data_IF_546479396710
#
_entry.id   IF_546479396710
#
_cell.length_a   1.000
_cell.length_b   1.000
_cell.length_c   1.000
_cell.angle_alpha   90.00
_cell.angle_beta   90.00
_cell.angle_gamma   90.00
#
_symmetry.space_group_name_H-M   'P 1'
#
loop_
_entity.id
_entity.type
_entity.pdbx_description
1 polymer ?
#
# COMPACT_ATOMS: atom_id res chain seq x y z
N UNK A 1 -19.82 30.22 -42.59
CA UNK A 1 -18.49 31.56 -43.26
C UNK A 1 -17.71 31.25 -42.17
N UNK A 2 -16.80 30.88 -43.08
CA UNK A 2 -15.30 30.37 -42.70
C UNK A 2 -13.97 31.27 -42.82
N UNK A 3 -13.29 31.73 -42.23
CA UNK A 3 -12.59 32.75 -41.57
C UNK A 3 -11.15 31.98 -41.74
N UNK A 4 -10.22 31.08 -42.95
CA UNK A 4 -8.79 30.72 -42.59
C UNK A 4 -8.03 31.39 -44.06
N UNK A 5 -7.82 32.35 -44.04
CA UNK A 5 -6.67 32.97 -45.08
C UNK A 5 -5.43 32.97 -45.07
N UNK A 6 -4.66 32.24 -45.20
CA UNK A 6 -3.11 32.15 -45.43
C UNK A 6 -2.80 32.67 -46.08
N UNK A 7 -1.86 33.77 -45.70
CA UNK A 7 -0.92 34.48 -46.77
C UNK A 7 0.34 33.86 -46.91
N UNK A 8 1.05 33.67 -47.62
CA UNK A 8 2.01 32.62 -48.12
C UNK A 8 2.88 33.76 -48.40
N UNK A 9 4.34 33.87 -48.24
CA UNK A 9 5.16 34.74 -48.46
C UNK A 9 6.70 34.11 -48.74
N UNK A 10 7.19 33.41 -49.64
CA UNK A 10 8.60 33.17 -49.93
C UNK A 10 9.73 33.94 -49.76
N UNK A 11 10.80 33.13 -50.08
CA UNK A 11 12.57 33.49 -50.29
C UNK A 11 13.00 34.37 -49.16
N UNK A 12 14.31 33.07 -48.73
CA UNK A 12 15.49 32.80 -49.21
C UNK A 12 16.65 33.15 -48.74
N UNK A 13 17.28 32.59 -48.13
CA UNK A 13 18.94 32.48 -48.66
C UNK A 13 19.45 32.02 -47.15
N UNK A 14 19.94 30.44 -46.94
CA UNK A 14 21.49 30.09 -46.63
C UNK A 14 22.76 30.76 -45.94
N UNK A 15 22.40 30.09 -44.95
CA UNK A 15 23.97 29.51 -44.42
C UNK A 15 24.50 28.49 -43.59
N UNK A 16 25.52 27.97 -43.78
CA UNK A 16 26.33 26.89 -43.30
C UNK A 16 26.47 26.87 -41.83
N UNK A 17 27.08 25.69 -40.92
CA UNK A 17 27.53 25.11 -40.04
C UNK A 17 28.39 25.76 -39.08
N UNK A 18 28.06 25.37 -38.02
CA UNK A 18 29.21 25.34 -37.36
C UNK A 18 29.44 24.66 -36.36
N UNK A 19 30.13 23.87 -35.52
CA UNK A 19 30.15 22.90 -34.43
C UNK A 19 30.19 23.87 -33.62
N UNK A 20 30.08 23.92 -32.03
CA UNK A 20 30.62 24.21 -30.84
C UNK A 20 30.21 25.02 -30.04
N UNK A 21 29.64 24.73 -28.75
CA UNK A 21 30.05 24.45 -27.15
C UNK A 21 29.23 25.32 -26.29
N UNK A 22 29.40 24.57 -25.23
CA UNK A 22 28.65 24.93 -23.72
C UNK A 22 27.36 25.61 -23.33
N UNK A 23 26.86 24.48 -22.86
CA UNK A 23 25.54 24.33 -21.48
C UNK A 23 26.34 23.58 -20.34
N UNK A 24 26.97 24.61 -19.54
CA UNK A 24 26.98 24.20 -17.84
C UNK A 24 26.97 23.45 -17.35
N UNK A 25 27.14 22.52 -16.57
CA UNK A 25 26.31 21.86 -15.36
C UNK A 25 26.30 22.92 -14.11
N UNK A 26 25.20 22.96 -13.39
CA UNK A 26 25.21 23.82 -12.11
C UNK A 26 25.43 22.05 -11.12
N UNK A 27 26.25 22.72 -10.11
CA UNK A 27 26.87 21.47 -9.15
C UNK A 27 26.05 22.04 -8.31
N UNK A 28 25.85 20.62 -7.39
CA UNK A 28 24.97 20.85 -6.04
C UNK A 28 25.39 21.54 -4.83
N UNK A 29 24.78 22.49 -4.58
CA UNK A 29 25.28 23.47 -2.97
C UNK A 29 25.00 22.05 -2.01
N UNK A 30 26.34 22.47 -1.26
CA UNK A 30 26.65 21.85 0.02
C UNK A 30 25.67 22.73 0.94
N UNK A 31 25.18 21.47 2.27
CA UNK A 31 25.10 21.83 3.37
C UNK A 31 25.14 21.06 4.32
N UNK A 32 26.13 21.17 5.14
CA UNK A 32 26.73 20.06 6.20
C UNK A 32 25.55 19.47 7.34
N UNK A 33 25.94 18.06 7.21
CA UNK A 33 25.25 17.63 8.52
C UNK A 33 26.78 17.11 9.22
N UNK A 34 27.07 17.38 10.45
CA UNK A 34 28.26 16.58 11.43
C UNK A 34 27.66 15.64 12.53
N UNK A 35 27.54 14.14 12.26
CA UNK A 35 27.27 13.44 13.11
C UNK A 35 28.05 12.97 13.70
N UNK A 36 28.67 13.33 14.88
CA UNK A 36 29.54 13.19 15.98
C UNK A 36 29.54 13.52 17.56
N UNK A 37 28.56 13.36 17.78
CA UNK A 37 28.69 12.61 19.58
C UNK A 37 27.22 12.79 20.45
N UNK A 38 26.98 11.03 20.66
CA UNK A 38 26.99 10.56 22.12
C UNK A 38 26.75 8.87 22.36
N UNK A 39 27.92 8.40 22.41
CA UNK A 39 27.81 6.94 23.00
C UNK A 39 27.28 7.26 23.98
N UNK A 40 27.38 5.58 24.78
CA UNK A 40 26.96 5.03 26.04
C UNK A 40 25.41 5.27 26.57
N UNK A 41 24.80 4.20 27.00
CA UNK A 41 25.19 2.73 27.28
C UNK A 41 24.03 1.87 27.38
N UNK A 42 24.17 0.34 26.73
CA UNK A 42 23.73 -0.60 27.27
C UNK A 42 23.47 -1.72 26.58
N UNK A 43 24.66 -2.96 26.61
CA UNK A 43 24.44 -4.16 26.13
C UNK A 43 23.68 -5.04 26.88
N UNK A 44 23.53 -6.54 26.68
CA UNK A 44 23.15 -6.86 25.15
C UNK A 44 21.55 -8.26 25.88
N UNK A 45 20.71 -8.57 24.61
CA UNK A 45 20.56 -9.96 24.07
C UNK A 45 20.06 -10.20 23.15
N UNK A 46 19.78 -10.92 22.49
CA UNK A 46 18.58 -11.72 21.67
C UNK A 46 18.93 -10.99 19.92
N UNK A 47 19.78 -11.56 19.24
CA UNK A 47 19.29 -11.66 18.44
C UNK A 47 20.33 -13.37 17.47
N UNK A 48 18.74 -14.00 17.31
CA UNK A 48 19.27 -15.40 16.46
C UNK A 48 19.77 -14.56 15.01
N UNK A 49 20.53 -14.49 14.49
CA UNK A 49 21.23 -14.91 12.85
C UNK A 49 21.33 -16.13 12.53
N UNK A 50 20.15 -16.02 11.29
CA UNK A 50 20.35 -17.29 10.52
C UNK A 50 21.34 -16.81 9.16
N UNK A 51 22.55 -17.66 9.20
CA UNK A 51 23.29 -17.20 8.04
C UNK A 51 23.52 -18.98 7.96
N UNK A 52 23.44 -19.89 6.83
CA UNK A 52 23.01 -21.09 5.88
C UNK A 52 24.95 -21.10 5.60
N UNK A 53 25.43 -21.85 6.86
CA UNK A 53 27.14 -22.41 6.31
C UNK A 53 27.20 -23.92 6.22
N UNK A 54 27.67 -23.72 4.67
CA UNK A 54 27.84 -25.21 4.33
C UNK A 54 28.88 -26.16 4.72
N UNK A 55 28.39 -27.06 5.60
CA UNK A 55 29.64 -28.43 5.77
C UNK A 55 29.68 -29.66 6.20
N UNK A 56 29.73 -30.78 5.27
CA UNK A 56 30.05 -31.89 5.36
C UNK A 56 30.42 -32.47 6.52
N UNK A 57 29.40 -33.69 7.20
CA UNK A 57 30.21 -34.10 8.05
C UNK A 57 30.91 -35.58 7.27
N UNK A 58 32.01 -35.65 7.67
CA UNK A 58 32.68 -36.81 7.36
C UNK A 58 33.37 -37.95 8.25
N UNK A 59 32.66 -39.23 7.60
CA UNK A 59 33.23 -40.20 9.05
C UNK A 59 34.34 -40.67 9.03
N UNK A 60 35.26 -40.37 10.29
CA UNK A 60 36.55 -41.17 10.41
C UNK A 60 36.78 -42.06 11.70
N UNK A 61 36.10 -43.50 11.71
CA UNK A 61 36.91 -44.17 12.58
C UNK A 61 38.42 -44.56 12.82
N UNK A 62 38.68 -44.37 14.17
CA UNK A 62 40.19 -45.46 14.13
C UNK A 62 40.40 -45.41 15.64
N UNK A 63 41.17 -47.04 16.07
CA UNK A 63 40.98 -47.51 17.03
C UNK A 63 42.19 -46.78 18.16
N UNK A 64 41.82 -46.93 19.50
CA UNK A 64 42.66 -46.71 20.21
C UNK A 64 42.75 -47.70 21.58
N UNK A 65 42.92 -48.77 21.79
CA UNK A 65 43.07 -49.71 22.77
C UNK A 65 43.73 -49.10 24.32
N UNK A 66 43.30 -49.20 25.12
CA UNK A 66 44.06 -49.35 26.81
C UNK A 66 43.42 -49.57 27.55
N UNK A 67 44.28 -51.19 28.16
CA UNK A 67 43.50 -52.05 29.06
C UNK A 67 43.79 -51.49 30.51
N UNK A 68 43.25 -51.24 31.88
CA UNK A 68 43.47 -51.44 32.73
C UNK A 68 42.78 -52.29 33.64
N UNK A 69 43.30 -53.63 34.20
CA UNK A 69 42.39 -54.23 34.86
C UNK A 69 42.43 -53.83 36.24
N UNK A 70 41.17 -53.59 36.99
CA UNK A 70 40.36 -53.61 38.58
C UNK A 70 39.62 -53.92 38.82
N UNK A 71 39.24 -55.07 39.14
CA UNK A 71 38.79 -55.63 40.54
C UNK A 71 37.04 -55.56 40.21
N UNK A 72 36.52 -57.12 39.75
CA UNK A 72 35.11 -57.50 40.14
C UNK A 72 34.53 -56.78 41.40
N UNK A 73 33.38 -56.50 41.76
CA UNK A 73 32.32 -56.33 42.79
C UNK A 73 31.50 -57.33 42.15
N UNK A 74 30.82 -57.97 42.95
CA UNK A 74 29.89 -58.84 42.19
C UNK A 74 28.21 -57.67 42.91
N UNK A 75 27.94 -58.19 41.28
CA UNK A 75 26.38 -57.96 40.83
C UNK A 75 25.47 -57.82 42.22
N UNK A 76 25.37 -56.97 42.63
CA UNK A 76 24.15 -57.40 44.10
C UNK A 76 23.16 -56.40 43.12
N UNK A 77 21.92 -57.62 42.66
CA UNK A 77 20.84 -57.41 42.37
C UNK A 77 19.82 -56.70 43.37
N UNK A 78 19.76 -55.76 43.17
CA UNK A 78 18.58 -54.92 43.57
C UNK A 78 17.63 -54.24 42.35
N UNK A 79 16.32 -55.32 42.44
CA UNK A 79 15.06 -54.73 42.15
C UNK A 79 15.02 -53.47 41.91
N UNK A 80 14.98 -52.91 41.20
CA UNK A 80 13.42 -52.42 40.38
C UNK A 80 12.55 -51.25 40.47
N UNK A 81 13.02 -50.28 39.69
CA UNK A 81 11.97 -49.61 39.27
C UNK A 81 12.65 -48.10 39.15
N UNK A 82 14.09 -47.77 39.19
CA UNK A 82 14.86 -46.74 39.28
C UNK A 82 15.73 -46.82 37.77
N UNK A 83 16.22 -47.45 37.28
CA UNK A 83 16.57 -47.53 35.91
C UNK A 83 15.92 -48.07 35.03
N UNK A 84 14.22 -48.12 34.92
CA UNK A 84 13.49 -47.62 34.42
C UNK A 84 12.93 -46.32 34.25
N UNK A 85 13.33 -45.87 35.39
CA UNK A 85 12.88 -44.27 35.33
C UNK A 85 14.14 -43.28 34.83
N UNK A 86 14.93 -43.74 34.47
CA UNK A 86 15.83 -42.99 33.73
C UNK A 86 15.90 -43.32 32.42
N UNK A 87 15.75 -44.73 31.97
CA UNK A 87 15.59 -45.19 30.58
C UNK A 87 14.54 -44.45 30.12
N UNK A 88 13.08 -44.44 30.92
CA UNK A 88 11.97 -43.96 30.22
C UNK A 88 12.19 -42.29 30.30
N UNK A 89 12.66 -41.70 31.06
CA UNK A 89 13.01 -40.73 30.76
C UNK A 89 13.95 -40.18 30.19
N UNK A 90 14.73 -40.63 29.89
CA UNK A 90 15.77 -40.51 28.52
C UNK A 90 15.24 -40.32 26.93
N UNK A 91 14.33 -41.87 26.94
CA UNK A 91 13.27 -41.95 25.87
C UNK A 91 12.36 -40.83 25.10
N UNK A 92 11.70 -40.36 26.42
CA UNK A 92 10.65 -38.91 26.78
C UNK A 92 11.30 -37.92 25.61
N UNK A 93 12.71 -37.77 26.64
CA UNK A 93 13.25 -36.34 26.12
C UNK A 93 13.81 -36.56 24.92
N UNK A 94 14.42 -37.69 24.18
CA UNK A 94 14.48 -38.42 23.20
C UNK A 94 13.62 -37.91 22.04
N UNK A 95 12.02 -38.74 22.76
CA UNK A 95 10.84 -38.46 21.55
C UNK A 95 10.46 -37.21 21.67
N UNK A 96 10.93 -35.89 22.74
CA UNK A 96 10.69 -34.33 23.19
C UNK A 96 11.51 -33.66 21.73
N UNK A 97 12.91 -34.00 21.87
CA UNK A 97 13.49 -33.49 21.12
C UNK A 97 13.30 -33.93 19.46
N UNK A 98 12.87 -34.96 19.19
CA UNK A 98 12.70 -35.66 18.24
C UNK A 98 11.62 -34.50 17.20
N UNK A 99 10.14 -34.42 18.40
CA UNK A 99 9.18 -34.02 18.50
C UNK A 99 9.70 -32.13 17.96
N UNK A 100 10.95 -31.28 18.61
CA UNK A 100 10.94 -30.29 18.76
C UNK A 100 11.86 -29.87 17.19
N UNK A 101 12.53 -30.95 16.69
CA UNK A 101 13.39 -30.83 15.79
C UNK A 101 12.62 -31.10 14.47
N UNK A 102 11.34 -32.03 14.65
CA UNK A 102 10.28 -32.13 13.59
C UNK A 102 9.68 -30.84 13.65
N UNK A 103 9.37 -29.77 14.78
CA UNK A 103 8.52 -28.97 14.21
C UNK A 103 9.68 -27.61 13.54
N UNK A 104 10.65 -28.01 14.18
CA UNK A 104 11.75 -26.57 13.55
C UNK A 104 11.66 -26.97 12.05
N UNK A 105 11.82 -28.37 11.58
CA UNK A 105 11.97 -28.74 10.65
C UNK A 105 10.95 -28.26 9.66
N UNK A 106 9.79 -28.68 10.02
CA UNK A 106 8.45 -28.19 9.58
C UNK A 106 8.47 -26.30 9.35
N UNK A 107 9.10 -25.69 10.37
CA UNK A 107 8.83 -24.60 10.08
C UNK A 107 9.73 -24.19 9.08
N UNK A 108 10.68 -24.69 8.96
CA UNK A 108 12.15 -24.36 8.16
C UNK A 108 11.55 -24.42 6.51
N UNK A 109 10.70 -25.56 6.25
CA UNK A 109 10.34 -26.05 4.98
C UNK A 109 9.52 -24.98 4.52
N UNK A 110 8.09 -24.99 5.54
CA UNK A 110 7.38 -24.07 5.59
C UNK A 110 7.70 -22.38 4.82
N UNK A 111 8.93 -21.47 5.62
CA UNK A 111 9.01 -20.72 5.68
C UNK A 111 9.78 -20.35 4.56
N UNK A 112 11.00 -21.80 3.83
CA UNK A 112 11.17 -21.64 2.29
C UNK A 112 10.58 -21.40 1.26
N UNK A 113 9.39 -22.32 1.35
CA UNK A 113 8.25 -22.55 0.54
C UNK A 113 7.41 -21.13 0.60
N UNK A 114 7.39 -20.20 1.23
CA UNK A 114 6.37 -19.04 1.29
C UNK A 114 7.69 -17.97 0.65
N UNK A 115 8.95 -18.18 1.01
CA UNK A 115 9.78 -17.06 0.53
C UNK A 115 9.67 -17.54 -0.77
N UNK A 116 10.09 -18.53 -1.52
CA UNK A 116 10.04 -19.08 -2.81
C UNK A 116 8.79 -18.65 -3.47
N UNK A 117 7.62 -18.65 -2.95
CA UNK A 117 6.35 -18.59 -3.54
C UNK A 117 6.21 -16.75 -3.36
N UNK A 118 6.86 -16.43 -2.63
CA UNK A 118 6.93 -14.87 -2.61
C UNK A 118 7.56 -13.99 -3.89
N UNK A 119 9.52 -14.61 -4.16
CA UNK A 119 9.18 -14.65 -5.20
C UNK A 119 8.51 -14.73 -6.41
N UNK A 120 7.90 -15.78 -6.61
CA UNK A 120 6.85 -16.03 -7.75
C UNK A 120 6.15 -14.87 -7.84
N UNK A 121 5.73 -14.48 -6.92
CA UNK A 121 4.94 -13.00 -7.12
C UNK A 121 5.49 -12.17 -7.49
N UNK A 122 6.49 -11.19 -7.01
CA UNK A 122 7.17 -10.01 -7.03
C UNK A 122 8.26 -10.34 -8.30
N UNK A 123 8.29 -11.08 -8.62
CA UNK A 123 9.14 -11.20 -10.25
C UNK A 123 8.76 -11.25 -11.37
N UNK A 124 9.01 -10.19 -12.49
CA UNK A 124 7.92 -10.19 -13.45
C UNK A 124 8.03 -11.55 -14.07
N UNK A 125 6.99 -11.12 -15.45
CA UNK A 125 6.94 -12.27 -15.84
C UNK A 125 8.01 -12.54 -17.43
N UNK A 126 9.31 -11.70 -17.41
CA UNK A 126 9.64 -11.64 -17.83
C UNK A 126 11.60 -12.25 -17.63
N UNK A 127 11.32 -13.00 -16.28
CA UNK A 127 12.65 -13.02 -15.34
C UNK A 127 12.51 -14.35 -15.29
N UNK A 128 12.86 -15.47 -16.51
CA UNK A 128 11.90 -16.74 -16.57
C UNK A 128 12.86 -17.76 -15.74
N UNK A 129 14.20 -17.65 -15.31
CA UNK A 129 15.84 -18.18 -14.92
C UNK A 129 15.01 -18.39 -13.15
N UNK A 130 14.82 -16.70 -12.86
CA UNK A 130 14.84 -16.67 -11.04
C UNK A 130 12.86 -17.66 -11.17
N UNK A 131 12.64 -17.44 -11.96
CA UNK A 131 10.91 -18.18 -11.34
C UNK A 131 10.73 -19.61 -11.63
N UNK A 132 12.20 -19.91 -12.31
CA UNK A 132 11.83 -20.97 -12.60
C UNK A 132 13.33 -22.10 -11.39
N UNK A 133 14.03 -21.49 -10.92
CA UNK A 133 14.66 -21.83 -9.68
C UNK A 133 13.72 -21.64 -8.16
N UNK A 134 12.96 -20.54 -8.10
CA UNK A 134 11.79 -20.54 -7.12
C UNK A 134 11.02 -21.67 -7.53
N UNK A 135 10.32 -22.03 -8.45
CA UNK A 135 9.72 -23.07 -8.84
C UNK A 135 10.15 -24.94 -8.57
N UNK A 136 10.98 -25.10 -9.34
CA UNK A 136 12.46 -26.22 -8.61
C UNK A 136 12.40 -26.13 -7.06
N UNK A 137 13.12 -25.19 -6.52
CA UNK A 137 13.20 -24.98 -5.03
C UNK A 137 11.87 -25.47 -3.87
N UNK A 138 10.49 -24.78 -4.79
CA UNK A 138 9.17 -25.10 -4.02
C UNK A 138 9.09 -27.30 -4.54
N UNK A 139 9.26 -27.29 -5.96
CA UNK A 139 9.21 -28.93 -5.60
C UNK A 139 9.98 -30.01 -4.64
N UNK A 140 11.12 -29.40 -4.45
CA UNK A 140 11.87 -30.41 -3.81
C UNK A 140 11.33 -30.05 -2.21
N UNK A 141 11.02 -28.85 -1.79
CA UNK A 141 10.40 -28.95 -0.10
C UNK A 141 9.34 -29.33 0.22
N UNK A 142 8.44 -29.26 -1.17
CA UNK A 142 6.92 -30.47 -1.22
C UNK A 142 7.48 -32.19 -1.26
N UNK A 143 8.74 -32.13 -2.35
CA UNK A 143 8.97 -33.71 -1.58
C UNK A 143 9.30 -33.79 -0.23
N UNK A 144 10.64 -32.88 0.67
CA UNK A 144 10.22 -32.94 1.46
C UNK A 144 9.30 -33.11 2.32
N UNK A 145 8.34 -32.13 2.73
CA UNK A 145 7.54 -32.20 3.53
C UNK A 145 6.68 -33.51 2.90
N UNK A 146 6.26 -34.28 2.17
CA UNK A 146 6.18 -35.74 1.82
C UNK A 146 6.38 -36.57 2.13
N UNK A 147 7.74 -36.61 2.44
CA UNK A 147 8.72 -37.37 3.33
C UNK A 147 9.24 -37.61 4.55
N UNK A 148 8.90 -36.30 4.80
CA UNK A 148 8.99 -36.23 6.61
C UNK A 148 7.53 -35.87 7.66
N UNK A 149 6.62 -35.67 6.66
CA UNK A 149 5.14 -35.40 7.34
C UNK A 149 4.00 -35.63 6.35
N UNK A 150 4.36 -36.81 5.63
CA UNK A 150 3.18 -37.72 4.59
C UNK A 150 2.18 -36.25 4.28
N UNK A 151 2.63 -34.84 3.77
CA UNK A 151 1.22 -34.27 3.26
C UNK A 151 2.54 -33.05 2.99
N UNK A 152 2.12 -32.45 1.60
CA UNK A 152 2.72 -30.98 1.85
C UNK A 152 1.87 -30.19 1.62
N UNK A 153 0.44 -30.42 1.45
CA UNK A 153 -1.27 -29.18 1.99
C UNK A 153 -1.29 -28.98 2.95
N UNK A 154 0.18 -28.75 3.84
CA UNK A 154 0.53 -27.57 4.60
C UNK A 154 0.25 -26.17 4.58
N UNK A 155 -0.72 -25.40 5.57
CA UNK A 155 -0.77 -23.96 4.97
C UNK A 155 0.28 -23.39 5.34
N UNK A 156 1.08 -22.64 4.41
CA UNK A 156 2.10 -21.56 4.84
C UNK A 156 1.59 -20.05 5.40
N UNK A 157 2.53 -19.03 5.74
CA UNK A 157 2.03 -18.03 6.12
C UNK A 157 2.49 -17.23 5.25
N UNK A 158 2.25 -16.06 4.30
CA UNK A 158 2.84 -15.28 3.62
C UNK A 158 4.16 -14.53 4.31
N UNK A 159 5.31 -15.17 3.60
CA UNK A 159 6.50 -14.31 3.55
C UNK A 159 6.43 -12.33 3.50
N UNK A 160 6.86 -12.05 4.44
CA UNK A 160 6.64 -10.81 4.38
C UNK A 160 8.69 -9.94 3.92
N UNK A 161 8.85 -9.58 3.37
CA UNK A 161 10.40 -9.08 3.22
C UNK A 161 10.43 -7.78 3.92
N UNK A 162 11.49 -7.95 4.75
CA UNK A 162 12.15 -6.65 5.46
C UNK A 162 12.24 -5.44 4.67
N UNK A 163 12.59 -5.76 3.73
CA UNK A 163 12.86 -4.80 2.45
C UNK A 163 12.06 -4.44 1.68
N UNK A 164 10.95 -4.54 1.48
CA UNK A 164 9.57 -4.26 1.12
C UNK A 164 8.56 -2.97 1.48
N UNK A 165 7.93 -2.00 0.82
CA UNK A 165 7.41 -1.10 1.00
C UNK A 165 6.22 -1.61 1.46
N UNK A 166 5.42 -1.98 2.56
CA UNK A 166 3.92 -2.25 2.46
C UNK A 166 3.05 -1.10 2.28
N UNK A 167 1.97 -1.32 1.69
CA UNK A 167 0.81 -0.38 1.40
C UNK A 167 -0.64 -1.41 1.95
N UNK A 168 -1.38 -0.67 2.43
CA UNK A 168 -2.47 -0.90 2.31
C UNK A 168 -3.54 0.12 1.42
N UNK A 169 -3.83 -0.48 0.24
CA UNK A 169 -5.07 0.51 -0.58
C UNK A 169 -6.34 0.15 0.20
N UNK A 170 -6.64 2.26 -0.34
CA UNK A 170 -8.44 2.45 0.10
C UNK A 170 -8.87 3.19 -1.19
N UNK A 171 -9.83 2.81 -1.38
CA UNK A 171 -10.33 3.66 -2.58
C UNK A 171 -11.20 4.85 -2.00
N UNK A 172 -11.28 4.99 -0.71
CA UNK A 172 -11.53 6.22 -0.08
C UNK A 172 -11.34 6.50 1.26
N UNK A 173 -10.55 7.36 2.01
CA UNK A 173 -10.24 7.57 3.23
C UNK A 173 -11.57 8.34 4.12
N UNK A 174 -12.45 7.48 4.36
CA UNK A 174 -13.22 7.79 5.15
C UNK A 174 -13.34 8.55 6.35
N UNK A 175 -14.04 9.77 6.56
CA UNK A 175 -13.33 10.57 8.20
C UNK A 175 -13.67 10.28 9.43
N UNK A 176 -14.86 9.22 9.14
CA UNK A 176 -15.31 8.55 10.77
C UNK A 176 -15.77 6.91 9.60
N UNK A 177 -14.45 6.20 9.81
CA UNK A 177 -14.75 4.64 9.58
C UNK A 177 -16.32 4.32 10.33
N UNK A 178 -16.67 3.38 9.85
CA UNK A 178 -17.25 2.42 10.59
C UNK A 178 -16.33 1.76 11.50
N UNK A 179 -17.67 0.53 12.41
CA UNK A 179 -16.50 -0.64 13.16
C UNK A 179 -15.53 -1.09 12.72
N UNK A 180 -16.08 -2.06 11.25
CA UNK A 180 -15.44 -2.90 10.67
C UNK A 180 -14.49 -2.43 10.01
N UNK A 181 -14.33 -1.62 9.25
CA UNK A 181 -12.99 -0.99 8.66
C UNK A 181 -12.02 0.03 9.81
N UNK A 182 -12.51 0.52 10.99
CA UNK A 182 -11.46 0.55 12.10
C UNK A 182 -10.85 -0.53 12.78
N UNK A 183 -11.78 -1.82 12.86
CA UNK A 183 -11.43 -2.92 12.88
C UNK A 183 -9.92 -3.77 12.13
N UNK A 184 -10.35 -3.90 10.88
CA UNK A 184 -9.49 -3.87 10.17
C UNK A 184 -8.44 -3.59 9.82
N UNK A 185 -8.11 -2.09 9.81
CA UNK A 185 -6.69 -0.88 10.00
C UNK A 185 -6.34 -1.48 11.38
N UNK A 186 -6.92 -1.69 12.51
CA UNK A 186 -5.99 -1.64 13.92
C UNK A 186 -5.57 -3.20 13.46
N UNK A 187 -6.31 -4.29 13.21
CA UNK A 187 -5.75 -5.29 12.96
C UNK A 187 -4.26 -5.78 12.31
N UNK A 188 -4.74 -5.26 10.96
CA UNK A 188 -3.78 -4.94 10.01
C UNK A 188 -2.15 -4.07 10.76
N UNK A 189 -2.16 -3.55 10.93
CA UNK A 189 -1.20 -2.08 11.82
C UNK A 189 -0.72 -3.33 12.57
N UNK A 190 -1.60 -4.03 13.79
CA UNK A 190 -1.37 -4.93 14.67
C UNK A 190 -0.22 -6.09 14.10
N UNK A 191 -0.67 -6.81 13.04
CA UNK A 191 0.29 -7.79 12.75
C UNK A 191 0.97 -7.26 11.86
N UNK A 192 1.41 -6.43 11.64
CA UNK A 192 2.62 -5.75 10.48
C UNK A 192 3.83 -5.39 11.72
N UNK A 193 3.27 -4.65 12.63
CA UNK A 193 3.96 -4.25 14.22
C UNK A 193 4.64 -5.15 14.56
N UNK A 194 4.00 -6.35 14.85
CA UNK A 194 4.38 -7.80 15.23
C UNK A 194 5.49 -7.98 14.85
N UNK A 195 5.91 -8.21 13.45
CA UNK A 195 6.99 -8.44 12.56
C UNK A 195 7.32 -7.59 12.27
N UNK A 196 7.62 -6.40 12.96
CA UNK A 196 8.74 -5.26 12.80
C UNK A 196 8.38 -4.16 11.59
N UNK A 197 7.22 -4.22 10.82
CA UNK A 197 6.94 -3.97 9.56
C UNK A 197 5.90 -2.61 10.03
N UNK A 198 6.35 -1.71 8.96
CA UNK A 198 5.31 -0.68 9.21
C UNK A 198 4.59 -0.94 7.93
N UNK A 199 3.07 -0.50 7.76
CA UNK A 199 2.24 -0.46 6.85
C UNK A 199 1.60 1.27 6.47
N UNK A 200 2.01 1.40 5.10
CA UNK A 200 1.94 2.81 4.50
C UNK A 200 -0.02 2.77 3.96
N UNK A 201 -0.47 3.73 3.94
CA UNK A 201 -1.31 3.66 3.05
C UNK A 201 -1.27 4.38 1.60
N UNK A 202 -2.48 3.98 0.58
CA UNK A 202 -2.49 4.61 -0.34
C UNK A 202 -4.37 4.74 -0.83
N UNK A 203 -4.50 5.58 -0.82
CA UNK A 203 -5.79 6.64 -1.65
C UNK A 203 -5.86 6.64 -2.48
N UNK A 204 -7.23 6.96 -3.21
CA UNK A 204 -7.53 7.13 -5.04
C UNK A 204 -8.27 8.29 -5.02
N UNK A 205 -9.32 8.46 -4.17
CA UNK A 205 -10.19 9.68 -4.08
C UNK A 205 -10.16 11.04 -3.42
N UNK A 206 -10.33 12.10 -4.37
CA UNK A 206 -10.47 13.22 -4.35
C UNK A 206 -10.77 13.62 -2.64
N UNK A 207 -9.94 14.37 -1.84
CA UNK A 207 -10.43 15.16 -0.36
C UNK A 207 -9.23 15.83 -0.22
N UNK A 208 -9.78 17.05 0.33
CA UNK A 208 -9.33 18.14 0.23
C UNK A 208 -9.13 18.19 1.27
N UNK A 209 -9.59 17.52 2.54
CA UNK A 209 -9.12 17.11 3.83
C UNK A 209 -8.55 15.89 4.62
N UNK A 210 -8.18 15.46 2.78
CA UNK A 210 -7.55 14.17 3.56
C UNK A 210 -6.25 14.00 4.60
N UNK A 211 -5.45 15.23 4.59
CA UNK A 211 -4.23 15.15 5.70
C UNK A 211 -4.79 15.20 6.98
N UNK A 212 -5.82 15.75 7.11
CA UNK A 212 -6.52 15.97 8.33
C UNK A 212 -6.93 14.45 8.57
N UNK A 213 -7.82 14.23 7.90
CA UNK A 213 -8.09 12.47 8.22
C UNK A 213 -7.59 11.35 8.79
N UNK A 214 -6.26 11.72 7.79
CA UNK A 214 -5.22 10.73 8.73
C UNK A 214 -4.38 11.12 8.97
N UNK A 215 -4.22 12.17 9.85
CA UNK A 215 -4.07 12.67 11.39
C UNK A 215 -4.84 11.79 11.94
N UNK A 216 -6.17 11.94 11.90
CA UNK A 216 -6.81 11.35 12.78
C UNK A 216 -6.60 10.18 12.96
N UNK A 217 -7.02 9.42 12.08
CA UNK A 217 -6.28 7.91 11.92
C UNK A 217 -5.09 7.85 12.83
N UNK A 218 -4.61 8.73 12.75
CA UNK A 218 -2.69 7.89 13.51
C UNK A 218 -3.16 8.55 15.05
N UNK A 219 -4.02 9.43 15.39
CA UNK A 219 -3.71 10.22 16.64
C UNK A 219 -4.92 8.56 17.68
N UNK A 220 -5.90 8.44 16.56
CA UNK A 220 -7.26 7.14 16.68
C UNK A 220 -6.22 5.91 17.27
N UNK A 221 -4.84 5.58 16.60
CA UNK A 221 -4.45 4.37 16.66
C UNK A 221 -4.71 3.46 15.87
N UNK A 222 -5.46 3.49 14.67
CA UNK A 222 -6.27 2.61 14.11
C UNK A 222 -4.85 2.50 12.44
N UNK A 223 -3.80 3.17 12.70
CA UNK A 223 -2.25 3.39 12.09
C UNK A 223 -1.64 3.67 12.94
N UNK A 224 -0.04 3.12 12.38
CA UNK A 224 1.02 3.70 12.89
C UNK A 224 0.92 4.97 12.63
N UNK A 225 1.79 5.77 14.15
CA UNK A 225 2.42 6.85 13.89
C UNK A 225 3.16 7.59 12.94
N UNK A 226 4.27 6.74 12.39
CA UNK A 226 5.01 6.92 11.85
C UNK A 226 4.49 6.56 10.01
N UNK A 227 3.46 5.65 9.89
CA UNK A 227 2.98 5.79 8.75
C UNK A 227 2.58 6.87 7.57
N UNK A 228 2.61 6.48 6.63
CA UNK A 228 2.22 8.00 6.18
C UNK A 228 1.24 7.53 5.06
N UNK A 229 0.46 8.37 4.14
CA UNK A 229 -0.46 8.07 3.23
C UNK A 229 -0.03 8.67 1.89
N UNK A 230 -0.15 7.81 0.68
CA UNK A 230 0.09 8.01 -0.32
C UNK A 230 -1.60 8.73 -0.93
N UNK A 231 -1.86 9.78 -1.63
CA UNK A 231 -2.95 9.76 -2.20
C UNK A 231 -2.99 10.59 -2.98
N UNK A 232 -3.53 10.04 -4.69
CA UNK A 232 -2.99 10.19 -5.81
C UNK A 232 -3.19 11.92 -6.19
N UNK A 233 -4.34 12.24 -5.73
CA UNK A 233 -4.52 13.84 -5.69
C UNK A 233 -3.75 14.47 -5.80
N UNK A 234 -3.24 13.71 -3.94
CA UNK A 234 -2.15 15.54 -3.22
C UNK A 234 -0.90 15.15 -4.44
N UNK A 235 -0.56 14.03 -4.50
CA UNK A 235 0.77 14.02 -5.35
C UNK A 235 0.41 14.28 -6.73
N UNK A 236 -0.30 14.18 -7.52
CA UNK A 236 -0.33 14.99 -8.94
C UNK A 236 -0.56 16.30 -8.98
N UNK A 237 -1.14 16.98 -7.95
CA UNK A 237 -1.15 18.57 -7.79
C UNK A 237 -0.08 18.85 -7.00
N UNK A 238 0.67 17.97 -6.56
CA UNK A 238 1.84 18.68 -5.99
C UNK A 238 2.22 19.37 -4.46
N UNK A 239 1.04 18.36 -4.05
CA UNK A 239 0.64 19.35 -2.93
C UNK A 239 1.54 19.49 -1.98
N UNK A 240 1.97 20.67 -1.29
CA UNK A 240 3.66 20.58 -0.08
C UNK A 240 2.63 21.82 1.22
N UNK A 241 2.36 20.88 2.17
CA UNK A 241 2.04 21.71 3.31
C UNK A 241 3.04 22.73 3.60
N UNK A 242 4.00 23.12 3.47
CA UNK A 242 5.01 23.65 4.20
C UNK A 242 5.84 24.94 3.02
N UNK A 243 5.02 25.15 2.00
CA UNK A 243 4.97 26.25 1.22
C UNK A 243 3.97 27.35 1.70
N UNK A 244 4.38 28.66 2.04
CA UNK A 244 3.44 29.07 2.17
C UNK A 244 3.04 29.97 0.77
N UNK A 245 2.09 30.34 0.56
CA UNK A 245 1.26 30.61 -0.53
C UNK A 245 0.20 31.55 -0.36
N UNK A 246 0.28 32.62 -0.71
CA UNK A 246 -0.56 33.91 -1.47
C UNK A 246 -1.95 32.73 -1.00
N UNK A 247 -3.18 33.39 -0.41
CA UNK A 247 -4.49 33.07 0.22
C UNK A 247 -4.97 33.90 -2.00
N UNK A 248 -5.83 33.11 -2.13
CA UNK A 248 -6.65 33.67 -3.57
C UNK A 248 -7.58 35.16 -3.08
N UNK A 249 -7.21 35.45 -3.83
CA UNK A 249 -8.16 36.74 -3.46
C UNK A 249 -9.45 36.51 -4.20
N UNK A 250 -10.48 37.24 -3.95
CA UNK A 250 -12.15 36.61 -4.86
C UNK A 250 -12.41 37.99 -5.51
N UNK A 251 -11.95 37.89 -7.15
CA UNK A 251 -12.60 39.13 -7.68
C UNK A 251 -13.68 39.75 -7.32
N UNK A 252 -13.67 40.77 -6.93
CA UNK A 252 -14.85 41.67 -6.56
C UNK A 252 -15.28 43.23 -7.72
N UNK A 253 -16.25 42.94 -8.73
CA UNK A 253 -16.70 44.55 -9.49
C UNK A 253 -17.45 44.96 -8.04
N UNK A 254 -16.97 46.35 -8.79
CA UNK A 254 -16.88 47.64 -8.24
C UNK A 254 -18.94 47.68 -7.51
N UNK A 255 -19.88 47.10 -8.59
CA UNK A 255 -21.43 47.19 -8.06
C UNK A 255 -21.80 45.97 -7.17
N UNK A 256 -20.80 45.02 -6.66
CA UNK A 256 -21.22 43.83 -6.00
C UNK A 256 -21.25 44.82 -4.74
N UNK A 257 -22.38 43.95 -3.86
CA UNK A 257 -22.88 44.22 -2.82
C UNK A 257 -22.55 42.54 -1.69
N UNK A 258 -21.98 42.96 -0.74
CA UNK A 258 -21.62 41.79 0.27
C UNK A 258 -23.11 41.36 1.20
N UNK A 259 -23.48 39.99 1.32
CA UNK A 259 -24.46 40.10 2.38
C UNK A 259 -24.12 38.80 3.08
N UNK A 260 -23.61 39.45 4.38
CA UNK A 260 -23.01 38.45 5.18
C UNK A 260 -24.57 37.51 6.23
N UNK A 261 -24.46 36.06 5.72
CA UNK A 261 -25.59 35.17 5.85
C UNK A 261 -25.25 34.44 7.59
N UNK A 262 -23.91 34.16 7.39
CA UNK A 262 -23.20 33.90 8.79
C UNK A 262 -22.02 34.37 8.80
N UNK A 263 -20.67 33.74 10.05
CA UNK A 263 -19.62 33.94 10.51
C UNK A 263 -18.57 33.08 9.21
N UNK A 264 -19.17 32.16 8.67
CA UNK A 264 -18.50 31.19 7.70
C UNK A 264 -18.88 31.51 6.04
N UNK A 265 -20.42 32.21 5.67
CA UNK A 265 -20.65 32.29 4.90
C UNK A 265 -21.39 33.51 4.51
N UNK A 266 -20.58 34.04 2.95
CA UNK A 266 -21.45 35.32 2.27
C UNK A 266 -21.50 34.96 1.34
N UNK A 267 -22.74 36.03 0.69
CA UNK A 267 -23.71 35.94 -0.26
C UNK A 267 -23.13 37.81 -0.95
N UNK A 268 -22.49 37.27 -2.45
CA UNK A 268 -22.43 38.22 -3.05
C UNK A 268 -23.57 38.30 -4.55
N UNK A 269 -23.73 39.64 -4.08
CA UNK A 269 -25.10 40.55 -5.30
C UNK A 269 -24.43 40.96 -5.84
N UNK A 270 -25.19 41.35 -7.35
CA UNK A 270 -25.05 42.16 -7.96
C UNK A 270 -26.05 43.40 -8.07
N UNK A 271 -25.32 44.55 -8.82
CA UNK A 271 -26.21 45.61 -8.74
C UNK A 271 -27.59 45.23 -8.90
N UNK A 272 -28.43 44.62 -9.34
CA UNK A 272 -29.46 44.02 -9.20
C UNK A 272 -30.31 43.01 -8.48
N UNK A 273 -29.51 42.91 -7.44
CA UNK A 273 -29.59 42.21 -5.82
C UNK A 273 -29.84 40.78 -6.37
N UNK A 274 -28.92 40.14 -7.77
CA UNK A 274 -29.01 39.03 -8.06
C UNK A 274 -27.96 38.68 -7.29
N UNK A 275 -28.15 36.62 -7.04
CA UNK A 275 -26.56 36.11 -6.43
C UNK A 275 -25.53 35.91 -7.54
N UNK A 276 -24.37 36.47 -7.09
CA UNK A 276 -23.61 35.77 -8.12
C UNK A 276 -22.48 35.25 -7.72
N UNK A 277 -22.12 34.81 -6.57
CA UNK A 277 -21.30 34.17 -5.34
C UNK A 277 -21.54 33.89 -4.13
N UNK A 278 -21.74 32.42 -3.56
CA UNK A 278 -21.49 32.41 -1.95
C UNK A 278 -20.41 31.56 -2.26
N UNK A 279 -19.20 32.24 -0.95
CA UNK A 279 -18.46 32.35 -0.44
C UNK A 279 -18.74 30.90 0.68
N UNK A 280 -18.07 30.39 1.07
CA UNK A 280 -17.93 29.58 2.11
C UNK A 280 -16.78 29.50 2.65
N UNK A 281 -16.52 28.90 4.35
CA UNK A 281 -15.11 28.94 4.81
C UNK A 281 -15.06 28.37 5.63
N UNK A 282 -13.59 27.84 6.37
CA UNK A 282 -13.81 26.44 7.29
C UNK A 282 -13.69 27.54 8.62
N UNK A 283 -13.68 26.32 9.63
CA UNK A 283 -13.63 27.03 11.13
C UNK A 283 -12.45 28.01 11.32
N UNK A 284 -11.21 28.30 10.59
CA UNK A 284 -10.18 28.70 10.73
C UNK A 284 -10.38 30.15 9.84
N UNK A 285 -11.81 30.18 9.25
CA UNK A 285 -11.91 31.72 8.35
C UNK A 285 -11.40 31.38 6.82
N UNK A 286 -10.70 30.30 6.67
CA UNK A 286 -9.88 30.41 5.47
C UNK A 286 -10.72 29.62 4.31
N UNK A 287 -11.08 30.09 3.17
CA UNK A 287 -11.86 29.84 1.65
C UNK A 287 -12.12 28.36 1.76
N UNK A 288 -12.75 27.85 1.69
CA UNK A 288 -13.26 26.37 1.59
C UNK A 288 -13.63 26.30 0.42
N UNK A 289 -14.98 26.99 -0.57
CA UNK A 289 -15.59 26.78 -1.44
C UNK A 289 -16.01 28.39 -2.20
N UNK A 290 -15.73 28.38 -3.31
CA UNK A 290 -16.83 29.34 -3.83
C UNK A 290 -17.70 29.26 -4.65
N UNK A 291 -18.65 29.38 -4.51
CA UNK A 291 -20.07 28.82 -6.00
C UNK A 291 -20.20 30.17 -6.25
N UNK A 292 -20.43 30.09 -7.89
CA UNK A 292 -20.58 30.90 -8.43
C UNK A 292 -22.25 30.59 -9.30
N UNK A 293 -22.91 31.38 -9.56
CA UNK A 293 -24.16 31.82 -10.12
C UNK A 293 -24.22 32.67 -11.35
N UNK A 294 -25.33 31.69 -11.74
CA UNK A 294 -26.01 32.65 -13.31
C UNK A 294 -27.51 32.10 -13.33
N UNK A 295 -28.19 33.52 -12.95
CA UNK A 295 -29.45 33.25 -13.15
C UNK A 295 -30.47 32.00 -12.22
N UNK A 296 -29.98 32.23 -10.93
CA UNK A 296 -30.51 31.46 -9.80
C UNK A 296 -29.84 29.99 -9.58
N UNK A 297 -28.96 29.54 -11.08
CA UNK A 297 -28.42 28.72 -11.24
C UNK A 297 -27.00 28.27 -10.78
N UNK A 298 -26.38 27.22 -10.06
CA UNK A 298 -25.31 26.95 -10.26
C UNK A 298 -24.22 27.06 -11.71
N UNK A 299 -23.46 27.42 -11.53
CA UNK A 299 -22.76 27.27 -12.78
C UNK A 299 -21.34 26.84 -12.63
N UNK A 300 -20.63 26.88 -11.71
CA UNK A 300 -19.26 26.16 -10.79
C UNK A 300 -18.99 26.30 -9.52
N UNK A 301 -18.25 25.51 -9.36
CA UNK A 301 -17.55 25.32 -7.60
C UNK A 301 -16.19 25.57 -7.42
N UNK A 302 -15.57 26.24 -6.97
CA UNK A 302 -14.38 26.32 -6.64
C UNK A 302 -13.92 25.74 -5.56
N UNK A 303 -13.08 24.53 -5.44
CA UNK A 303 -12.80 24.06 -4.30
C UNK A 303 -11.39 24.42 -4.10
N UNK A 304 -11.18 24.66 -2.71
CA UNK A 304 -9.79 25.32 -2.63
C UNK A 304 -9.02 24.09 -1.55
N UNK A 305 -8.19 23.98 -1.16
CA UNK A 305 -6.99 23.47 -0.42
C UNK A 305 -6.94 24.18 1.09
N UNK A 306 -6.75 23.38 2.07
CA UNK A 306 -6.31 23.76 3.60
C UNK A 306 -5.27 24.57 3.46
N UNK A 307 -4.50 25.61 2.15
CA UNK A 307 -3.42 26.66 2.41
C UNK A 307 -4.29 27.67 1.43
N UNK A 308 -5.54 27.45 1.01
CA UNK A 308 -6.66 28.50 0.66
C UNK A 308 -6.35 28.99 -1.12
N UNK A 309 -5.25 27.86 -1.39
CA UNK A 309 -5.38 27.56 -3.14
C UNK A 309 -6.38 26.79 -3.62
N UNK A 310 -6.63 27.60 -5.16
CA UNK A 310 -7.60 26.75 -5.84
C UNK A 310 -7.07 25.75 -6.44
N UNK A 311 -7.84 23.81 -5.70
CA UNK A 311 -7.41 22.50 -6.27
C UNK A 311 -8.00 22.39 -6.98
N UNK A 312 -10.01 22.64 -7.15
CA UNK A 312 -9.81 22.20 -8.24
C UNK A 312 -11.28 22.86 -8.18
N UNK A 313 -11.80 22.86 -9.86
CA UNK A 313 -13.28 23.32 -9.91
C UNK A 313 -14.18 22.37 -10.44
N UNK A 314 -15.62 22.42 -10.27
CA UNK A 314 -16.36 21.52 -10.87
C UNK A 314 -17.52 22.64 -11.54
N UNK A 315 -17.97 22.70 -13.01
CA UNK A 315 -18.69 23.05 -13.80
C UNK A 315 -19.77 21.88 -14.05
N UNK A 316 -20.46 22.76 -13.56
CA UNK A 316 -22.07 21.75 -13.99
C UNK A 316 -22.80 22.52 -15.19
N UNK A 317 -24.13 21.38 -15.77
CA UNK A 317 -24.48 21.50 -16.58
C UNK A 317 -25.92 22.63 -16.20
N UNK A 318 -25.60 23.39 -17.70
CA UNK A 318 -26.86 24.73 -18.03
C UNK A 318 -27.90 24.25 -18.03
N UNK A 319 -28.42 23.14 -17.74
CA UNK A 319 -29.64 22.68 -17.81
C UNK A 319 -30.06 21.93 -16.59
N UNK A 320 -29.07 21.34 -16.16
CA UNK A 320 -29.43 20.27 -14.87
C UNK A 320 -28.21 20.87 -13.78
N UNK A 321 -28.33 21.84 -12.82
CA UNK A 321 -27.53 22.47 -12.19
C UNK A 321 -26.90 21.52 -11.20
N UNK A 322 -27.42 20.52 -11.29
CA UNK A 322 -27.25 19.50 -9.92
C UNK A 322 -26.14 18.25 -11.09
N UNK A 323 -25.91 18.41 -12.14
CA UNK A 323 -25.14 17.08 -12.86
C UNK A 323 -23.35 18.17 -13.07
N UNK A 324 -22.22 17.39 -12.46
CA UNK A 324 -21.66 18.00 -13.05
C UNK A 324 -21.13 17.50 -14.09
N UNK A 325 -20.30 18.45 -15.07
CA UNK A 325 -20.15 18.06 -16.64
C UNK A 325 -18.54 18.08 -16.50
N UNK A 326 -17.84 18.81 -15.76
CA UNK A 326 -16.54 18.70 -15.89
C UNK A 326 -15.69 19.38 -14.51
N UNK A 327 -14.66 18.34 -13.97
CA UNK A 327 -13.66 18.83 -13.29
C UNK A 327 -12.44 19.03 -13.69
N UNK A 328 -11.36 20.44 -13.26
CA UNK A 328 -10.11 20.65 -13.38
C UNK A 328 -9.87 20.63 -12.20
N UNK A 329 -8.55 19.76 -11.91
CA UNK A 329 -7.47 20.18 -11.28
C UNK A 329 -6.48 20.72 -11.06
N UNK A 330 -6.01 21.45 -10.16
CA UNK A 330 -4.87 22.77 -10.31
C UNK A 330 -3.81 22.38 -9.45
N UNK A 331 -2.06 22.30 -9.87
CA UNK A 331 -1.39 22.20 -8.88
C UNK A 331 -1.29 23.53 -7.83
N UNK A 332 -0.61 23.95 -6.76
CA UNK A 332 -0.42 24.90 -5.73
C UNK A 332 0.17 26.05 -6.57
N UNK A 333 0.85 25.94 -7.59
CA UNK A 333 1.34 27.30 -8.76
C UNK A 333 -0.37 27.61 -9.82
N UNK A 334 -1.25 26.95 -9.61
CA UNK A 334 -2.26 27.48 -10.54
C UNK A 334 -2.58 26.91 -12.05
N UNK A 335 -1.27 26.01 -12.21
CA UNK A 335 -1.35 24.81 -13.45
C UNK A 335 -2.23 23.74 -13.72
N UNK A 336 -2.82 23.41 -14.75
CA UNK A 336 -3.75 22.70 -14.93
C UNK A 336 -2.83 20.67 -14.33
N UNK A 337 -3.19 20.14 -13.80
CA UNK A 337 -3.22 18.73 -13.86
C UNK A 337 -3.85 18.03 -14.01
N UNK A 338 -4.90 17.62 -13.89
CA UNK A 338 -6.22 16.88 -14.67
C UNK A 338 -7.33 17.48 -14.97
N UNK A 339 -8.10 16.83 -16.06
CA UNK A 339 -9.28 17.72 -16.41
C UNK A 339 -9.84 16.13 -16.77
N UNK A 340 -11.09 16.42 -15.92
CA UNK A 340 -12.08 15.12 -16.27
C UNK A 340 -13.20 15.18 -16.92
N UNK A 341 -13.59 15.06 -18.33
CA UNK A 341 -15.05 15.37 -18.75
C UNK A 341 -15.84 14.46 -18.99
N UNK A 342 -17.65 14.31 -18.19
CA UNK A 342 -18.50 13.60 -18.11
C UNK A 342 -19.35 13.56 -19.56
N UNK A 343 -18.94 12.99 -20.14
CA UNK A 343 -19.96 13.28 -21.57
C UNK A 343 -20.54 11.52 -21.80
N UNK A 344 -20.55 10.45 -20.52
CA UNK A 344 -21.64 9.33 -20.40
C UNK A 344 -21.06 9.45 -18.72
N UNK A 345 -21.65 7.66 -18.82
CA UNK A 345 -21.46 7.29 -17.13
C UNK A 345 -19.74 7.54 -16.35
N UNK A 346 -18.93 7.13 -17.53
CA UNK A 346 -17.64 7.54 -17.30
C UNK A 346 -16.57 8.30 -17.75
N UNK A 347 -15.88 9.20 -16.86
CA UNK A 347 -15.16 10.63 -17.28
C UNK A 347 -14.03 10.10 -18.39
N UNK A 348 -13.72 10.91 -19.26
CA UNK A 348 -12.84 10.52 -20.14
C UNK A 348 -11.84 11.91 -19.34
N UNK A 349 -11.17 11.52 -19.09
CA UNK A 349 -10.03 12.14 -18.16
C UNK A 349 -8.67 12.30 -18.78
N UNK A 350 -7.73 13.72 -18.92
CA UNK A 350 -6.52 14.48 -19.44
C UNK A 350 -5.75 14.58 -18.34
N UNK A 351 -4.71 14.07 -18.50
CA UNK A 351 -3.40 14.41 -17.27
C UNK A 351 -2.25 15.28 -18.47
N UNK A 352 -1.74 16.04 -17.47
CA UNK A 352 -1.39 17.35 -17.86
C UNK A 352 0.16 17.57 -17.34
N UNK A 353 1.66 17.70 -18.03
CA UNK A 353 2.60 18.02 -17.00
C UNK A 353 2.29 19.64 -16.54
N UNK A 354 3.74 19.81 -15.83
CA UNK A 354 3.53 21.10 -15.21
C UNK A 354 3.56 22.47 -16.43
N UNK A 355 4.80 22.02 -17.18
CA UNK A 355 4.23 23.07 -18.69
C UNK A 355 3.14 22.87 -19.18
N UNK A 356 2.15 22.73 -18.68
CA UNK A 356 0.68 22.53 -19.59
C UNK A 356 0.30 21.38 -20.71
N UNK A 357 1.48 20.50 -20.92
CA UNK A 357 1.46 19.89 -22.11
C UNK A 357 0.58 18.73 -21.71
N UNK A 358 -0.22 18.26 -22.81
CA UNK A 358 -1.16 16.82 -22.40
C UNK A 358 0.01 15.72 -22.33
N UNK A 359 -0.15 14.97 -21.26
CA UNK A 359 0.99 13.95 -21.18
C UNK A 359 0.33 12.54 -21.57
N UNK A 360 -0.86 12.37 -21.36
CA UNK A 360 -1.73 11.20 -21.28
C UNK A 360 -3.42 11.42 -21.32
N UNK A 361 -4.25 10.27 -21.54
CA UNK A 361 -5.37 10.15 -21.52
C UNK A 361 -5.99 8.97 -20.82
N UNK A 362 -7.10 8.66 -20.14
CA UNK A 362 -7.54 7.55 -20.08
C UNK A 362 -9.02 7.82 -20.16
N UNK A 363 -9.37 6.33 -20.03
CA UNK A 363 -11.02 6.17 -20.97
C UNK A 363 -12.08 6.40 -19.21
N UNK A 364 -11.18 5.92 -18.30
CA UNK A 364 -11.93 6.06 -16.91
C UNK A 364 -10.86 6.34 -15.99
N UNK A 365 -11.48 6.06 -14.50
CA UNK A 365 -10.11 6.49 -13.09
C UNK A 365 -9.53 5.23 -13.21
N UNK A 366 -10.33 3.59 -13.27
CA UNK A 366 -9.32 2.38 -13.00
C UNK A 366 -8.09 2.90 -13.95
N UNK A 367 -7.99 3.16 -14.93
CA UNK A 367 -7.06 3.08 -16.02
C UNK A 367 -5.80 4.18 -15.32
N UNK A 368 -6.82 5.50 -15.27
CA UNK A 368 -5.50 6.40 -14.49
C UNK A 368 -5.02 5.81 -13.12
N UNK A 369 -6.08 5.08 -12.31
CA UNK A 369 -5.21 4.74 -10.64
C UNK A 369 -3.85 3.61 -10.88
N UNK A 370 -4.15 2.97 -12.12
CA UNK A 370 -3.77 1.77 -12.27
C UNK A 370 -2.10 2.25 -13.40
N UNK A 371 -2.11 3.47 -13.87
CA UNK A 371 -1.39 4.26 -14.61
C UNK A 371 -0.38 5.01 -13.39
N UNK A 372 -1.19 5.56 -12.45
CA UNK A 372 -0.64 6.12 -11.43
C UNK A 372 0.56 5.43 -10.70
N UNK A 373 0.05 4.43 -9.92
CA UNK A 373 0.75 3.26 -9.00
C UNK A 373 1.59 2.82 -10.06
N UNK A 374 1.70 2.56 -11.27
CA UNK A 374 2.55 1.89 -11.60
C UNK A 374 3.74 3.25 -12.09
N UNK A 375 3.17 3.96 -12.95
CA UNK A 375 4.44 5.31 -13.11
C UNK A 375 5.04 6.29 -12.22
N UNK A 376 4.10 6.38 -10.84
CA UNK A 376 4.50 7.32 -10.37
C UNK A 376 4.94 6.88 -8.95
N UNK A 377 3.31 6.34 -8.13
CA UNK A 377 3.36 5.55 -6.52
C UNK A 377 4.25 5.43 -6.32
N UNK A 378 4.42 4.07 -6.95
CA UNK A 378 5.07 2.26 -6.45
C UNK A 378 6.22 2.12 -7.81
N UNK A 379 6.75 3.65 -8.36
CA UNK A 379 7.80 3.23 -9.66
C UNK A 379 9.00 2.74 -9.33
N UNK A 380 9.46 2.78 -7.87
CA UNK A 380 11.62 2.38 -7.45
C UNK A 380 11.05 1.67 -6.48
N UNK A 381 9.96 1.19 -6.17
CA UNK A 381 9.82 0.62 -4.75
C UNK A 381 9.28 -1.05 -4.97
N UNK A 382 10.08 -1.84 -4.20
CA UNK A 382 9.40 -3.11 -4.35
C UNK A 382 8.19 -3.14 -3.23
N UNK A 383 7.20 -2.86 -3.97
CA UNK A 383 5.47 -2.86 -2.75
C UNK A 383 5.16 -4.08 -2.85
N UNK A 384 4.52 -4.40 -1.83
CA UNK A 384 3.23 -5.29 -1.51
C UNK A 384 2.34 -4.45 -1.27
N UNK A 385 1.46 -4.40 -1.99
CA UNK A 385 -0.27 -3.78 -1.64
C UNK A 385 -1.21 -4.68 -1.01
N UNK A 386 -1.63 -4.42 -0.07
CA UNK A 386 -2.72 -5.22 0.25
C UNK A 386 -3.75 -4.46 0.15
N UNK A 387 -5.16 -5.01 -0.14
CA UNK A 387 -6.25 -4.77 -0.69
C UNK A 387 -7.44 -5.37 -0.60
N UNK A 388 -8.64 -4.77 0.17
CA UNK A 388 -10.15 -5.91 0.75
C UNK A 388 -10.34 -5.91 -0.53
N UNK A 389 -10.89 -7.27 -0.68
CA UNK A 389 -11.39 -7.89 -1.49
C UNK A 389 -12.95 -7.43 -1.76
N UNK A 390 -13.20 -6.11 -0.94
CA UNK A 390 -14.71 -5.69 -1.35
C UNK A 390 -14.37 -3.96 -2.26
N UNK A 391 -13.09 -4.04 -2.09
CA UNK A 391 -12.33 -3.06 -3.29
C UNK A 391 -13.33 -2.68 -4.52
N UNK A 392 -13.52 -1.81 -4.88
CA UNK A 392 -14.02 -1.50 -6.59
C UNK A 392 -13.17 -1.82 -7.47
N UNK A 393 -11.65 -1.34 -6.93
CA UNK A 393 -10.50 -1.68 -7.22
C UNK A 393 -9.74 -2.89 -7.71
N UNK A 394 -10.07 -3.96 -6.66
CA UNK A 394 -9.44 -4.92 -6.75
C UNK A 394 -9.07 -5.93 -7.42
N UNK A 395 -9.76 -6.02 -8.45
CA UNK A 395 -9.32 -7.06 -9.86
C UNK A 395 -8.58 -6.30 -10.84
N UNK A 396 -9.06 -4.85 -10.87
CA UNK A 396 -8.14 -3.99 -11.65
C UNK A 396 -6.68 -3.94 -11.11
N UNK A 397 -6.71 -3.62 -10.18
CA UNK A 397 -5.34 -3.94 -9.27
C UNK A 397 -4.29 -5.32 -9.28
N UNK A 398 -5.26 -6.34 -9.35
CA UNK A 398 -4.73 -7.55 -9.53
C UNK A 398 -3.83 -7.41 -10.92
N UNK A 399 -3.67 -6.51 -11.87
CA UNK A 399 -2.86 -6.35 -12.96
C UNK A 399 -1.70 -5.59 -12.83
N UNK A 400 -1.29 -5.22 -11.78
CA UNK A 400 -0.29 -4.61 -11.25
C UNK A 400 0.73 -5.65 -11.19
N UNK A 401 0.33 -6.83 -11.00
CA UNK A 401 1.57 -7.97 -10.95
C UNK A 401 2.27 -8.19 -12.15
N UNK A 402 2.24 -8.16 -13.05
CA UNK A 402 2.90 -7.93 -14.23
C UNK A 402 4.13 -6.96 -14.33
N UNK A 403 3.96 -6.16 -13.41
CA UNK A 403 4.97 -4.74 -13.20
C UNK A 403 5.63 -5.43 -12.15
N UNK A 404 5.63 -6.39 -11.03
CA UNK A 404 5.89 -7.01 -10.35
C UNK A 404 5.85 -6.69 -9.02
N UNK A 405 4.52 -5.70 -9.18
CA UNK A 405 3.91 -5.22 -7.69
C UNK A 405 3.42 -6.16 -7.31
N UNK A 406 3.72 -6.86 -6.06
CA UNK A 406 2.67 -7.68 -5.04
C UNK A 406 1.28 -7.15 -4.60
N UNK A 407 0.51 -7.98 -5.01
CA UNK A 407 -1.03 -8.05 -4.36
C UNK A 407 -1.98 -8.79 -3.91
N UNK A 408 -1.74 -8.24 -2.51
CA UNK A 408 -2.81 -9.18 -2.04
C UNK A 408 -3.55 -9.14 -1.00
N UNK A 409 -4.75 -9.83 -1.63
CA UNK A 409 -6.46 -9.34 -1.01
C UNK A 409 -6.47 -9.68 0.66
N UNK A 410 -7.05 -8.99 1.42
CA UNK A 410 -7.55 -9.36 2.69
C UNK A 410 -9.33 -9.20 2.52
N UNK A 411 -9.46 -11.26 3.05
CA UNK A 411 -10.70 -11.15 3.04
C UNK A 411 -11.33 -11.03 4.82
N UNK A 412 -11.98 -10.05 5.21
CA UNK A 412 -12.46 -10.24 6.40
C UNK A 412 -13.32 -10.74 6.55
N UNK A 413 -14.45 -11.23 6.03
CA UNK A 413 -15.53 -12.34 6.30
C UNK A 413 -15.47 -13.30 5.25
N UNK A 414 -16.10 -14.36 5.22
CA UNK A 414 -16.45 -15.32 3.99
C UNK A 414 -18.04 -14.97 2.96
N UNK A 415 -18.64 -14.02 3.56
CA UNK A 415 -19.78 -13.20 2.81
C UNK A 415 -19.42 -12.10 2.37
N UNK A 416 -18.56 -11.74 2.32
CA UNK A 416 -17.99 -10.89 1.62
C UNK A 416 -17.82 -11.21 -0.08
N UNK A 417 -18.33 -10.10 -0.70
CA UNK A 417 -18.56 -10.03 -2.29
C UNK A 417 -18.38 -11.90 -2.74
N UNK A 418 -19.64 -12.49 -2.62
CA UNK A 418 -19.12 -13.65 -2.57
C UNK A 418 -18.62 -14.27 -4.17
N UNK A 419 -19.07 -13.36 -5.27
CA UNK A 419 -18.32 -13.71 -6.89
C UNK A 419 -16.95 -13.69 -6.70
N UNK A 420 -16.39 -12.79 -5.92
CA UNK A 420 -14.94 -12.68 -5.71
C UNK A 420 -14.24 -13.50 -4.68
N UNK A 421 -15.24 -14.07 -3.79
CA UNK A 421 -14.70 -15.10 -3.10
C UNK A 421 -14.06 -15.87 -3.39
N UNK A 422 -15.36 -16.81 -4.60
CA UNK A 422 -15.99 -17.53 -5.47
C UNK A 422 -13.93 -17.93 -6.39
N UNK A 423 -13.85 -16.78 -6.83
CA UNK A 423 -12.80 -16.14 -8.09
C UNK A 423 -11.87 -17.02 -7.68
N UNK A 424 -11.47 -16.13 -5.93
CA UNK A 424 -10.07 -16.76 -5.08
C UNK A 424 -9.95 -17.77 -4.38
N UNK A 425 -11.30 -18.90 -4.30
CA UNK A 425 -11.11 -20.15 -4.45
C UNK A 425 -11.00 -20.44 -5.49
N UNK A 426 -11.53 -20.67 -6.81
CA UNK A 426 -11.83 -21.33 -8.02
C UNK A 426 -10.08 -21.27 -8.56
N UNK A 427 -9.23 -19.90 -7.79
CA UNK A 427 -7.98 -19.93 -8.30
C UNK A 427 -8.32 -19.17 -9.80
N UNK A 428 -9.28 -18.15 -10.29
CA UNK A 428 -8.94 -17.73 -11.51
C UNK A 428 -8.91 -16.09 -11.36
N UNK A 429 -8.20 -15.73 -10.50
CA UNK A 429 -7.59 -14.76 -9.75
C UNK A 429 -6.29 -14.87 -10.13
N UNK A 430 -5.34 -15.93 -10.26
CA UNK A 430 -4.44 -16.52 -9.63
C UNK A 430 -3.74 -16.16 -8.51
N UNK A 431 -4.51 -15.75 -7.99
CA UNK A 431 -3.66 -15.09 -6.64
C UNK A 431 -2.86 -16.55 -5.33
N UNK A 432 -2.10 -16.22 -4.74
CA UNK A 432 -1.73 -17.68 -3.98
C UNK A 432 -1.33 -16.90 -2.59
N UNK A 433 -1.66 -15.77 -2.07
CA UNK A 433 -1.63 -15.11 -1.05
C UNK A 433 -2.93 -14.17 -0.72
N UNK A 434 -3.04 -14.78 0.86
CA UNK A 434 -4.25 -13.67 1.66
C UNK A 434 -4.23 -13.29 2.80
N UNK A 435 -4.46 -12.32 3.11
CA UNK A 435 -4.63 -11.72 4.34
C UNK A 435 -6.20 -12.31 5.35
N UNK A 436 -6.39 -12.84 5.75
CA UNK A 436 -7.59 -13.19 6.72
C UNK A 436 -7.92 -12.71 7.72
N UNK A 437 -9.02 -12.39 7.70
CA UNK A 437 -9.24 -11.14 9.00
C UNK A 437 -9.46 -12.23 10.52
N UNK A 438 -9.67 -13.40 9.74
CA UNK A 438 -9.95 -14.71 11.41
C UNK A 438 -9.54 -16.06 11.26
N UNK A 439 -9.31 -16.90 11.96
CA UNK A 439 -9.16 -18.10 11.75
C UNK A 439 -10.07 -18.86 11.23
N UNK A 440 -11.49 -18.09 11.71
CA UNK A 440 -12.59 -19.04 10.52
C UNK A 440 -12.58 -18.51 9.30
N UNK A 441 -12.18 -17.37 9.00
CA UNK A 441 -11.70 -17.30 7.67
C UNK A 441 -10.61 -18.12 7.11
N UNK A 442 -9.55 -18.04 7.35
CA UNK A 442 -8.40 -18.69 6.80
C UNK A 442 -8.97 -20.10 6.89
N UNK A 443 -9.80 -21.15 8.10
CA UNK A 443 -9.73 -22.02 7.69
C UNK A 443 -11.08 -22.41 6.19
N UNK A 444 -11.49 -21.68 6.22
CA UNK A 444 -12.67 -21.48 4.92
C UNK A 444 -11.49 -21.43 3.82
N UNK A 445 -11.10 -20.63 3.18
CA UNK A 445 -10.28 -20.25 2.50
C UNK A 445 -9.39 -21.82 2.22
N UNK A 446 -8.53 -22.06 3.35
CA UNK A 446 -7.61 -23.40 3.35
C UNK A 446 -8.09 -24.65 3.12
N UNK A 447 -9.52 -24.64 3.27
CA UNK A 447 -10.58 -25.88 2.68
C UNK A 447 -10.74 -25.57 1.58
N UNK A 448 -11.47 -24.33 1.43
CA UNK A 448 -12.13 -24.51 -0.10
C UNK A 448 -11.44 -24.30 -1.33
N UNK A 449 -10.35 -23.75 -1.14
CA UNK A 449 -9.26 -23.27 -2.36
C UNK A 449 -8.95 -24.69 -3.48
N UNK A 450 -8.92 -24.28 -4.64
CA UNK A 450 -8.38 -25.08 -5.26
C UNK A 450 -7.04 -24.94 -5.56
N UNK A 451 -6.33 -23.43 -5.45
CA UNK A 451 -4.68 -23.59 -5.75
C UNK A 451 -4.39 -23.56 -3.99
N UNK A 452 -3.40 -23.83 -3.90
CA UNK A 452 -2.39 -23.41 -2.24
C UNK A 452 -2.32 -22.17 -2.25
N UNK A 453 -2.89 -21.58 -1.37
CA UNK A 453 -2.50 -20.26 -0.72
C UNK A 453 -1.40 -20.13 0.41
N UNK A 454 -1.11 -19.00 0.67
CA UNK A 454 0.30 -18.84 1.95
C UNK A 454 -1.31 -17.83 2.42
N UNK A 455 -1.55 -17.59 3.50
CA UNK A 455 -2.62 -17.50 4.15
C UNK A 455 -2.10 -16.65 5.74
N UNK A 456 -1.85 -15.64 5.79
CA UNK A 456 -1.49 -14.99 7.24
C UNK A 456 -2.98 -14.57 7.90
N UNK A 457 -3.19 -14.81 8.98
CA UNK A 457 -4.38 -14.80 9.42
C UNK A 457 -4.27 -12.93 10.60
N UNK A 458 -5.05 -12.18 10.35
CA UNK A 458 -4.43 -11.18 10.71
C UNK A 458 -5.17 -11.17 13.03
N UNK A 459 -4.86 -10.59 13.07
CA UNK A 459 -4.48 -10.61 14.81
C UNK A 459 -5.77 -9.90 15.58
N UNK A 460 -6.82 -10.68 16.36
CA UNK A 460 -7.47 -10.28 16.66
C UNK A 460 -7.75 -8.99 17.57
N UNK A 461 -8.11 -8.62 17.83
CA UNK A 461 -8.40 -7.08 18.66
C UNK A 461 -8.20 -7.76 19.87
N UNK A 462 -7.45 -7.92 21.09
CA UNK A 462 -8.37 -7.68 22.88
C UNK A 462 -9.26 -6.76 22.35
N UNK A 463 -10.54 -6.95 22.87
CA UNK A 463 -11.39 -5.65 23.49
C UNK A 463 -10.85 -6.23 24.89
N UNK A 464 -11.02 -4.87 25.61
CA UNK A 464 -10.58 -4.85 27.38
C UNK A 464 -11.96 -5.36 28.28
N UNK A 465 -11.79 -6.15 28.58
CA UNK A 465 -12.94 -6.36 29.70
C UNK A 465 -13.08 -5.78 30.41
N UNK A 466 -13.90 -4.58 30.42
CA UNK A 466 -13.85 -3.42 31.75
C UNK A 466 -15.43 -4.84 32.61
N UNK A 467 -14.57 -4.87 33.26
CA UNK A 467 -15.57 -5.48 34.76
C UNK A 467 -16.13 -4.26 34.82
N UNK A 468 -17.41 -4.56 34.96
CA UNK A 468 -18.92 -3.71 35.45
C UNK A 468 -18.64 -3.25 37.25
#
# INVERSE_FOLDING_TARGET
MSFFDRKKKDSDDNYSNQNNSSYQNPQPDQSNFDPNQNQFNNDPNMGTQFAPNNQNFNNNANNGTNYYFDQQQPVQTQSGNDDWQFTEQSLQDTLNQSADLKSQLRSQLLSDRSYCNHILRTVGSDQVDERKQATERINEVNKSLKEWFNTDEMANEIYMDPNNDYFFFVDDLMANPDKDTSAMWQQLTTTMSDRGLLINAISVTYNDQIDSTWMNYQDAGFVDGNAYLLNMYNELQGRNLNVPITPAEIPFDADYRVQHVSNKVDKILDSSDKLVMEVSRNSNHQLQIIRHYKDDQVLSRDIFDVNGVISATQFYDHRDPDKVVRENFYRQDGTLVLIKSYTGDEPYIQLFSEGNVLISTFDNDEDLIVWWLKNQALRQNNATVFVSINSEYYKKLLGLRSSGIEIIPIVMKQSENAERISDLIEGTDKVTAVMAGSDQVNTYLNKNAKAKLDITTLKELETPIYKE
#
